data_IF_923001084012
#
_entry.id   IF_923001084012
#
_cell.length_a   1.000
_cell.length_b   1.000
_cell.length_c   1.000
_cell.angle_alpha   90.00
_cell.angle_beta   90.00
_cell.angle_gamma   90.00
#
_symmetry.space_group_name_H-M   'P 1'
#
loop_
_entity.id
_entity.type
_entity.pdbx_description
1 polymer ?
#
# COMPACT_ATOMS: atom_id res chain seq x y z
N UNK A 1 0.16 -6.63 -13.16
CA UNK A 1 -0.92 -6.88 -13.60
C UNK A 1 -1.37 -8.10 -13.03
N UNK A 2 -2.74 -8.27 -12.11
CA UNK A 2 -3.22 -9.02 -11.44
C UNK A 2 -3.51 -10.11 -12.30
N UNK A 3 -3.07 -11.63 -11.27
CA UNK A 3 -3.26 -12.69 -11.62
C UNK A 3 -4.94 -12.97 -11.54
N UNK A 4 -5.50 -13.34 -12.46
CA UNK A 4 -7.05 -13.45 -12.39
C UNK A 4 -7.78 -14.90 -12.46
N UNK A 5 -7.13 -15.71 -12.84
CA UNK A 5 -7.04 -17.31 -13.00
C UNK A 5 -6.84 -17.68 -11.37
N UNK A 6 -7.46 -18.79 -11.14
CA UNK A 6 -6.85 -19.66 -9.98
C UNK A 6 -5.62 -19.80 -10.25
N UNK A 7 -4.35 -19.60 -9.24
CA UNK A 7 -3.17 -20.24 -8.88
C UNK A 7 -2.77 -21.32 -7.47
N UNK A 8 -2.02 -22.13 -8.02
CA UNK A 8 -1.74 -22.94 -6.80
C UNK A 8 -0.36 -22.81 -6.20
N UNK A 9 -0.54 -22.82 -5.17
CA UNK A 9 0.72 -22.26 -4.46
C UNK A 9 1.67 -23.39 -3.63
N UNK A 10 2.64 -23.50 -4.23
CA UNK A 10 3.38 -24.71 -3.50
C UNK A 10 4.71 -24.25 -2.94
N UNK A 11 4.76 -24.77 -1.55
CA UNK A 11 5.81 -24.30 -0.54
C UNK A 11 7.17 -24.99 -0.87
N UNK A 12 7.83 -24.31 -0.89
CA UNK A 12 9.29 -24.71 -1.20
C UNK A 12 10.30 -24.79 0.29
N UNK A 13 10.16 -25.72 1.06
CA UNK A 13 10.30 -26.00 2.61
C UNK A 13 11.86 -25.50 2.59
N UNK A 14 12.68 -26.08 1.63
CA UNK A 14 14.08 -25.90 1.50
C UNK A 14 14.82 -24.21 1.63
N UNK A 15 13.52 -23.65 0.96
CA UNK A 15 13.85 -21.91 0.47
C UNK A 15 13.31 -21.21 1.46
N UNK A 16 12.09 -21.90 2.48
CA UNK A 16 11.00 -20.90 3.14
C UNK A 16 10.38 -20.06 2.38
N UNK A 17 9.76 -20.39 1.04
CA UNK A 17 9.39 -19.59 -0.02
C UNK A 17 8.24 -20.25 -0.58
N UNK A 18 7.07 -19.51 -1.09
CA UNK A 18 5.99 -19.42 -1.90
C UNK A 18 6.21 -19.48 -3.20
N UNK A 19 6.06 -20.62 -3.65
CA UNK A 19 5.56 -20.56 -5.34
C UNK A 19 4.10 -20.36 -5.44
N UNK A 20 4.06 -19.75 -6.59
CA UNK A 20 2.44 -19.17 -7.56
C UNK A 20 2.65 -19.67 -9.12
N UNK A 21 1.79 -20.49 -9.30
CA UNK A 21 1.96 -21.53 -10.43
C UNK A 21 0.25 -20.94 -11.05
N UNK A 22 -0.05 -20.49 -11.98
CA UNK A 22 -0.98 -20.37 -12.92
C UNK A 22 -1.41 -21.60 -13.71
N UNK A 23 -2.04 -22.46 -13.36
CA UNK A 23 -2.62 -23.79 -14.07
C UNK A 23 -3.85 -23.70 -14.75
N UNK A 24 -3.45 -23.89 -16.19
CA UNK A 24 -4.69 -24.21 -17.62
C UNK A 24 -5.26 -25.42 -16.98
N UNK A 25 -6.75 -25.11 -17.00
CA UNK A 25 -7.66 -26.49 -17.27
C UNK A 25 -6.90 -27.37 -18.45
N UNK A 26 -6.60 -28.25 -17.77
CA UNK A 26 -5.85 -29.45 -18.89
C UNK A 26 -4.35 -29.46 -18.87
N UNK A 27 -4.04 -29.24 -18.19
CA UNK A 27 -1.84 -28.85 -18.27
C UNK A 27 -2.01 -30.03 -17.28
N UNK A 28 -1.04 -30.94 -17.60
CA UNK A 28 -0.13 -32.21 -17.38
C UNK A 28 0.78 -31.63 -17.10
N UNK A 29 1.28 -30.40 -16.49
CA UNK A 29 2.58 -29.91 -16.16
C UNK A 29 3.12 -30.53 -14.77
N UNK A 30 4.11 -31.54 -14.81
CA UNK A 30 5.01 -32.39 -14.13
C UNK A 30 5.30 -31.05 -12.94
N UNK A 31 4.51 -31.36 -11.43
CA UNK A 31 4.69 -30.38 -10.25
C UNK A 31 5.19 -30.98 -9.35
N UNK A 32 6.39 -32.10 -9.37
CA UNK A 32 6.96 -32.64 -8.40
C UNK A 32 8.15 -31.95 -7.70
N UNK A 33 9.28 -31.00 -8.93
CA UNK A 33 9.99 -30.22 -8.63
C UNK A 33 9.58 -28.85 -7.46
N UNK A 34 8.50 -28.14 -7.80
CA UNK A 34 7.90 -27.03 -7.56
C UNK A 34 7.72 -26.78 -5.82
N UNK A 35 7.88 -28.52 -5.01
CA UNK A 35 7.73 -28.08 -3.12
C UNK A 35 6.31 -28.74 -3.28
N UNK A 36 6.34 -28.96 -1.99
CA UNK A 36 4.28 -29.38 -1.61
C UNK A 36 3.39 -28.80 -1.93
N UNK A 37 2.45 -29.41 -2.49
CA UNK A 37 1.05 -28.00 -2.69
C UNK A 37 0.72 -27.86 -1.64
N UNK A 38 0.26 -26.73 -1.26
CA UNK A 38 -0.23 -26.19 -0.15
C UNK A 38 -1.81 -25.68 -0.62
N UNK A 39 -2.13 -24.75 -0.74
CA UNK A 39 -3.73 -24.41 -1.49
C UNK A 39 -3.79 -24.10 -2.63
N UNK A 40 -5.09 -23.75 -2.75
CA UNK A 40 -5.59 -23.21 -4.38
C UNK A 40 -6.00 -22.01 -4.14
N UNK A 41 -5.23 -20.98 -4.68
CA UNK A 41 -5.91 -19.06 -4.56
C UNK A 41 -6.41 -19.14 -5.70
N UNK A 42 -7.80 -19.23 -5.63
CA UNK A 42 -9.24 -18.70 -6.34
C UNK A 42 -9.74 -17.21 -6.18
N UNK A 43 -9.63 -16.37 -6.74
CA UNK A 43 -10.13 -15.24 -6.58
C UNK A 43 -11.58 -14.99 -7.01
N UNK A 44 -12.08 -16.17 -7.43
CA UNK A 44 -13.76 -16.08 -7.36
C UNK A 44 -14.38 -15.75 -6.18
N UNK A 45 -13.49 -16.29 -5.10
CA UNK A 45 -14.21 -16.00 -3.71
C UNK A 45 -14.58 -14.47 -3.58
N UNK A 46 -15.88 -14.64 -2.75
CA UNK A 46 -16.87 -13.25 -2.79
C UNK A 46 -15.47 -12.25 -1.62
N UNK A 47 -15.09 -11.09 -2.33
CA UNK A 47 -14.27 -10.10 -1.68
C UNK A 47 -15.27 -10.12 -0.57
N UNK A 48 -14.64 -10.05 0.91
CA UNK A 48 -14.74 -9.23 1.92
C UNK A 48 -15.10 -8.10 1.51
N UNK A 49 -16.97 -7.73 2.73
CA UNK A 49 -17.63 -7.04 2.09
C UNK A 49 -16.91 -5.61 2.38
N UNK A 50 -17.56 -4.38 2.35
CA UNK A 50 -16.92 -3.39 2.57
C UNK A 50 -16.23 -2.94 4.07
N UNK A 51 -17.93 -3.77 4.63
CA UNK A 51 -17.87 -3.81 6.15
C UNK A 51 -17.00 -4.26 7.23
N UNK A 52 -16.37 -5.48 6.37
CA UNK A 52 -15.26 -6.46 7.03
C UNK A 52 -14.03 -5.79 6.53
N UNK A 53 -14.20 -5.16 5.27
CA UNK A 53 -12.59 -4.69 5.09
C UNK A 53 -12.09 -3.16 6.21
N UNK A 54 -13.27 -2.57 6.26
CA UNK A 54 -13.12 -1.56 7.06
C UNK A 54 -12.86 -1.75 8.50
N UNK A 55 -13.01 -2.90 9.15
CA UNK A 55 -13.08 -3.48 10.70
C UNK A 55 -11.74 -4.00 10.89
N UNK A 56 -10.88 -4.53 9.72
CA UNK A 56 -10.02 -4.94 9.31
C UNK A 56 -8.81 -3.73 9.36
N UNK A 57 -9.16 -2.74 8.46
CA UNK A 57 -8.16 -1.39 8.79
C UNK A 57 -8.35 -0.57 9.99
N UNK A 58 -9.09 -0.68 11.15
CA UNK A 58 -9.81 0.13 12.38
C UNK A 58 -8.53 -1.06 13.27
N UNK A 59 -8.77 -2.24 13.06
CA UNK A 59 -7.67 -2.63 14.42
C UNK A 59 -6.48 -2.49 13.47
N UNK A 60 -5.92 -1.82 12.31
CA UNK A 60 -4.54 -1.75 12.14
C UNK A 60 -4.06 -0.46 12.58
N UNK A 61 -3.15 -0.66 13.60
CA UNK A 61 -2.53 0.61 14.15
C UNK A 61 -2.03 1.11 12.70
N UNK A 62 -1.86 2.61 12.74
CA UNK A 62 -1.76 3.88 11.54
C UNK A 62 -0.43 3.85 11.25
N UNK A 63 0.32 3.79 10.64
CA UNK A 63 1.48 4.14 9.97
C UNK A 63 1.58 5.49 10.74
N UNK A 64 3.02 5.96 11.30
CA UNK A 64 3.20 7.38 11.85
C UNK A 64 3.21 8.25 10.41
N UNK A 65 3.19 9.66 10.52
CA UNK A 65 3.06 10.56 9.58
C UNK A 65 4.35 11.00 9.48
N UNK A 66 4.59 10.41 7.71
CA UNK A 66 6.18 11.14 7.16
C UNK A 66 6.13 12.71 7.04
N UNK A 67 7.41 13.34 6.51
CA UNK A 67 7.47 14.67 6.29
C UNK A 67 6.61 15.49 5.03
N UNK A 68 6.19 14.35 4.13
CA UNK A 68 5.63 14.76 3.13
C UNK A 68 3.84 14.85 3.15
N UNK A 69 3.46 13.47 4.32
CA UNK A 69 2.30 13.60 4.71
C UNK A 69 1.70 14.94 5.21
N UNK A 70 2.15 14.85 6.54
CA UNK A 70 2.19 16.30 7.29
C UNK A 70 2.14 17.66 6.35
N UNK A 71 3.33 17.83 5.41
CA UNK A 71 3.07 19.35 4.45
C UNK A 71 2.01 18.78 4.16
N UNK A 72 1.66 18.30 3.21
CA UNK A 72 0.67 18.15 1.94
C UNK A 72 -0.18 18.11 3.15
N UNK A 73 -0.92 17.73 4.43
CA UNK A 73 -2.22 17.98 5.05
C UNK A 73 -1.92 19.02 5.47
N UNK A 74 -0.96 19.84 5.94
CA UNK A 74 -0.97 21.39 6.17
C UNK A 74 -1.64 22.39 5.29
N UNK A 75 -1.01 21.88 4.04
CA UNK A 75 -1.47 22.63 2.36
C UNK A 75 -2.33 22.81 1.90
N UNK A 76 -3.13 21.66 1.88
CA UNK A 76 -4.26 21.02 1.46
C UNK A 76 -5.07 21.75 1.82
N UNK A 77 -5.29 22.44 3.15
CA UNK A 77 -6.10 23.07 3.95
C UNK A 77 -6.31 24.67 3.25
N UNK A 78 -5.18 24.97 2.82
CA UNK A 78 -5.34 25.96 2.24
C UNK A 78 -5.65 26.02 0.96
N UNK A 79 -4.89 25.34 -0.17
CA UNK A 79 -5.74 25.53 -1.43
C UNK A 79 -6.77 24.69 -1.83
N UNK A 80 -7.37 24.02 -0.79
CA UNK A 80 -8.79 23.68 -1.23
C UNK A 80 -10.04 24.92 -1.04
N UNK A 81 -9.46 26.02 -0.01
CA UNK A 81 -9.81 27.43 -0.07
C UNK A 81 -9.58 27.81 -0.83
N UNK A 82 -8.66 27.83 -1.57
CA UNK A 82 -8.00 28.82 -2.66
C UNK A 82 -9.00 28.24 -3.73
N UNK A 83 -8.98 27.24 -4.47
CA UNK A 83 -9.15 26.04 -5.55
C UNK A 83 -10.55 25.42 -5.08
N UNK A 84 -12.05 25.86 -4.95
CA UNK A 84 -13.12 25.34 -4.48
C UNK A 84 -13.19 24.15 -5.98
N UNK A 85 -13.74 23.00 -5.65
CA UNK A 85 -13.85 21.87 -6.67
C UNK A 85 -12.37 21.27 -7.22
N UNK A 86 -11.27 21.88 -6.59
CA UNK A 86 -9.84 20.99 -6.98
C UNK A 86 -10.04 19.39 -6.75
N UNK A 87 -9.76 18.83 -7.64
CA UNK A 87 -9.45 16.98 -7.43
C UNK A 87 -8.49 16.83 -6.26
N UNK A 88 -8.48 15.80 -5.23
CA UNK A 88 -7.41 15.26 -4.97
C UNK A 88 -6.06 14.80 -5.34
N UNK A 89 -6.21 14.78 -7.01
CA UNK A 89 -4.96 14.25 -7.71
C UNK A 89 -3.85 15.41 -8.24
N UNK A 90 -4.92 16.79 -8.43
CA UNK A 90 -5.03 17.64 -9.27
C UNK A 90 -3.77 18.81 -7.81
N UNK A 91 -4.54 18.75 -6.84
CA UNK A 91 -3.90 19.26 -5.46
C UNK A 91 -2.63 18.15 -5.10
N UNK A 92 -2.87 17.57 -4.99
CA UNK A 92 -1.55 16.66 -4.94
C UNK A 92 -0.32 16.69 -5.90
N UNK A 93 -0.51 16.74 -7.00
CA UNK A 93 0.27 17.52 -8.20
C UNK A 93 0.79 18.94 -7.68
N UNK A 94 -0.06 19.71 -7.22
CA UNK A 94 0.30 21.36 -7.02
C UNK A 94 1.37 21.49 -5.84
N UNK A 95 0.60 20.47 -5.00
CA UNK A 95 1.60 20.54 -3.90
C UNK A 95 2.95 19.84 -3.85
N UNK A 96 2.55 18.88 -4.72
CA UNK A 96 3.98 17.92 -5.14
C UNK A 96 5.47 19.20 -5.40
N UNK A 97 4.63 19.97 -6.25
CA UNK A 97 5.65 20.75 -6.70
C UNK A 97 5.73 21.93 -5.97
N UNK A 98 5.26 22.48 -5.08
CA UNK A 98 5.52 23.93 -4.03
C UNK A 98 6.43 22.98 -2.94
N UNK A 99 6.35 21.43 -2.89
CA UNK A 99 7.49 20.66 -1.74
C UNK A 99 8.74 21.02 -2.72
N UNK A 100 9.22 20.30 -3.80
CA UNK A 100 10.00 20.65 -4.66
C UNK A 100 10.59 21.91 -4.78
N UNK A 101 9.96 23.00 -5.03
CA UNK A 101 10.31 24.49 -4.78
C UNK A 101 10.65 25.34 -3.20
N UNK A 102 10.26 24.58 -2.43
CA UNK A 102 10.48 24.77 -0.81
C UNK A 102 11.83 24.83 -0.43
N UNK A 103 12.41 25.86 0.31
CA UNK A 103 13.67 25.88 0.85
C UNK A 103 14.32 24.89 2.08
N UNK A 104 15.96 24.67 1.96
CA UNK A 104 15.70 23.16 2.65
C UNK A 104 15.74 23.20 3.99
N UNK A 105 15.39 24.77 4.53
CA UNK A 105 15.04 25.06 6.31
C UNK A 105 13.41 24.68 6.54
N UNK A 106 12.58 24.86 5.71
CA UNK A 106 10.90 24.15 5.44
C UNK A 106 11.61 22.99 5.61
N UNK A 107 11.95 22.25 4.13
CA UNK A 107 12.27 21.08 4.27
C UNK A 107 12.42 20.04 5.83
N UNK A 108 13.76 20.58 6.29
CA UNK A 108 13.95 20.18 7.56
C UNK A 108 13.22 19.91 8.73
N UNK A 109 12.23 20.96 9.08
CA UNK A 109 11.32 21.86 9.83
C UNK A 109 10.69 20.18 9.80
N UNK A 110 9.81 19.67 8.24
CA UNK A 110 9.04 18.89 8.78
C UNK A 110 9.56 17.80 8.26
N UNK A 111 10.57 17.38 8.48
CA UNK A 111 11.63 16.07 8.19
C UNK A 111 11.75 15.91 9.87
N UNK A 112 11.47 16.92 10.49
CA UNK A 112 12.02 17.13 12.33
C UNK A 112 10.65 16.32 12.86
N UNK A 113 9.43 17.06 12.29
CA UNK A 113 8.41 16.29 12.82
C UNK A 113 7.83 14.90 12.08
N UNK A 114 8.33 14.51 11.47
CA UNK A 114 8.01 13.49 10.77
C UNK A 114 8.96 12.58 11.87
N UNK A 115 9.98 12.34 12.27
CA UNK A 115 10.76 12.27 13.05
C UNK A 115 10.58 12.11 14.72
N UNK A 116 10.05 13.28 15.02
CA UNK A 116 8.82 13.20 16.32
C UNK A 116 8.05 11.99 16.35
N UNK A 117 6.91 12.24 15.14
CA UNK A 117 6.08 11.17 14.95
C UNK A 117 6.05 9.99 14.71
N UNK A 118 7.26 9.34 14.48
CA UNK A 118 8.12 8.40 13.90
C UNK A 118 8.65 7.57 15.52
N UNK A 119 8.91 8.78 16.29
CA UNK A 119 9.37 8.20 17.59
C UNK A 119 8.24 8.00 18.43
N UNK A 120 7.40 9.08 18.80
CA UNK A 120 5.65 8.91 19.64
C UNK A 120 5.31 7.53 19.42
N UNK A 121 5.50 7.06 17.81
CA UNK A 121 4.78 5.85 17.84
C UNK A 121 5.78 4.56 17.90
N UNK A 122 6.85 4.54 18.29
CA UNK A 122 7.43 3.31 18.80
C UNK A 122 7.26 3.26 20.20
N UNK A 123 7.29 4.33 21.18
CA UNK A 123 6.94 4.34 22.25
C UNK A 123 5.30 3.73 22.62
#
# INVERSE_FOLDING_TARGET
RKVQQPVRVFHNEALQKFRLCPVPEGSTVNTSDYGVFYFLCDKSEPKPSVSEKKEREANRVPRPRNSWILYRQYHSAEFTKSYPGITASELSTLISTKWKAEPPHEKRFWNDLAEQEKRNHRE
#
